data_IF_065834328305
#
_entry.id   IF_065834328305
#
_cell.length_a   1.000
_cell.length_b   1.000
_cell.length_c   1.000
_cell.angle_alpha   90.00
_cell.angle_beta   90.00
_cell.angle_gamma   90.00
#
_symmetry.space_group_name_H-M   'P 1'
#
loop_
_entity.id
_entity.type
_entity.pdbx_description
1 polymer ?
#
# COMPACT_ATOMS: atom_id res chain seq x y z
N UNK A 1 -6.72 -17.12 -2.16
CA UNK A 1 -7.52 -16.93 -1.57
C UNK A 1 -6.64 -17.36 -0.25
N UNK A 2 -5.73 -16.51 0.91
CA UNK A 2 -5.55 -16.57 2.29
C UNK A 2 -6.56 -16.03 2.87
N UNK A 3 -7.24 -17.96 3.53
CA UNK A 3 -8.24 -17.53 4.69
C UNK A 3 -7.58 -17.91 5.80
N UNK A 4 -7.33 -16.73 6.22
CA UNK A 4 -6.49 -17.60 7.85
C UNK A 4 -7.48 -17.69 8.28
N UNK A 5 -7.76 -18.84 9.54
CA UNK A 5 -8.87 -18.89 10.66
C UNK A 5 -8.73 -18.34 11.53
N UNK A 6 -8.65 -16.71 11.57
CA UNK A 6 -9.07 -16.14 12.89
C UNK A 6 -10.27 -16.80 13.59
N UNK A 7 -10.30 -16.95 14.63
CA UNK A 7 -11.61 -17.35 15.61
C UNK A 7 -11.64 -16.44 16.36
N UNK A 8 -10.94 -15.53 16.63
CA UNK A 8 -10.96 -14.43 18.12
C UNK A 8 -10.68 -13.11 17.34
N UNK A 9 -11.12 -12.33 18.30
CA UNK A 9 -10.61 -11.02 17.90
C UNK A 9 -9.07 -10.43 18.21
N UNK A 10 -8.58 -11.82 19.50
CA UNK A 10 -7.02 -11.32 19.46
C UNK A 10 -5.95 -12.00 18.87
N UNK A 11 -6.57 -13.29 18.23
CA UNK A 11 -6.24 -13.82 16.99
C UNK A 11 -6.04 -12.58 15.51
N UNK A 12 -6.99 -11.61 15.19
CA UNK A 12 -6.80 -10.56 14.50
C UNK A 12 -5.44 -9.84 14.75
N UNK A 13 -5.76 -9.42 15.83
CA UNK A 13 -4.57 -8.32 16.81
C UNK A 13 -3.52 -8.78 16.29
N UNK A 14 -3.01 -9.45 16.99
CA UNK A 14 -2.01 -10.36 17.41
C UNK A 14 -0.80 -10.60 16.04
N UNK A 15 -1.90 -10.87 14.80
CA UNK A 15 -1.47 -11.03 13.21
C UNK A 15 -1.96 -9.38 12.19
N UNK A 16 -2.45 -9.43 12.93
CA UNK A 16 -2.18 -7.45 12.52
C UNK A 16 -0.91 -7.03 11.77
N UNK A 17 -0.24 -7.06 13.22
CA UNK A 17 1.56 -6.41 12.31
C UNK A 17 1.72 -6.72 11.30
N UNK A 18 1.81 -8.03 10.79
CA UNK A 18 2.18 -8.88 10.15
C UNK A 18 1.40 -8.80 9.02
N UNK A 19 0.40 -8.95 8.76
CA UNK A 19 -0.26 -8.39 8.22
C UNK A 19 -0.33 -6.55 7.35
N UNK A 20 -0.09 -6.02 7.81
CA UNK A 20 -0.19 -4.86 7.30
C UNK A 20 1.60 -4.76 6.59
N UNK A 21 2.27 -5.26 7.18
CA UNK A 21 4.07 -5.65 6.18
C UNK A 21 4.11 -6.22 5.71
N UNK A 22 3.64 -7.33 5.54
CA UNK A 22 4.23 -8.35 4.30
C UNK A 22 2.58 -8.48 3.52
N UNK A 23 1.53 -8.26 3.63
CA UNK A 23 0.19 -8.58 2.99
C UNK A 23 -0.06 -7.34 2.42
N UNK A 24 -0.22 -6.68 3.24
CA UNK A 24 -0.95 -4.56 2.73
C UNK A 24 0.16 -3.94 2.04
N UNK A 25 1.02 -3.78 2.77
CA UNK A 25 2.24 -2.94 2.53
C UNK A 25 2.63 -3.25 0.84
N UNK A 26 3.35 -4.78 0.86
CA UNK A 26 4.00 -5.03 -0.55
C UNK A 26 3.11 -5.68 -1.79
N UNK A 27 1.76 -6.37 -0.84
CA UNK A 27 0.71 -6.36 -2.05
C UNK A 27 -0.23 -5.89 -2.38
N UNK A 28 -0.57 -5.43 -3.29
CA UNK A 28 -2.14 -5.19 -3.94
C UNK A 28 -2.67 -6.40 -4.90
N UNK A 29 -3.90 -6.31 -3.95
CA UNK A 29 -4.73 -7.75 -4.61
C UNK A 29 -6.02 -6.50 -5.87
N UNK A 30 -5.75 -5.65 -5.92
CA UNK A 30 -6.64 -4.71 -6.91
C UNK A 30 -6.44 -4.21 -7.78
N UNK A 31 -5.58 -5.00 -9.03
CA UNK A 31 -4.88 -4.69 -10.18
C UNK A 31 -5.72 -4.08 -11.43
N UNK A 32 -7.19 -3.98 -11.10
CA UNK A 32 -7.88 -2.67 -12.10
C UNK A 32 -8.16 -1.59 -11.89
N UNK A 33 -7.59 -1.01 -10.74
CA UNK A 33 -7.26 0.38 -10.58
C UNK A 33 -5.95 0.66 -10.24
N UNK A 34 -5.10 0.14 -10.81
CA UNK A 34 -4.16 0.48 -11.25
C UNK A 34 -3.11 1.37 -9.97
N UNK A 35 -3.16 1.34 -8.64
CA UNK A 35 -2.49 1.64 -7.26
C UNK A 35 -1.29 1.05 -7.03
N UNK A 36 -0.30 1.70 -6.97
CA UNK A 36 0.86 0.69 -6.20
C UNK A 36 0.71 0.99 -4.84
N UNK A 37 1.06 -0.47 -4.11
CA UNK A 37 1.70 -0.71 -2.92
C UNK A 37 2.19 0.67 -2.17
N UNK A 38 2.00 0.81 -1.25
CA UNK A 38 2.39 1.69 -0.39
C UNK A 38 4.19 1.79 -0.01
N UNK A 39 4.93 0.69 -0.04
CA UNK A 39 6.36 0.67 -0.29
C UNK A 39 6.80 1.18 -1.61
N UNK A 40 6.20 0.48 -2.49
CA UNK A 40 6.91 1.22 -3.96
C UNK A 40 6.50 2.29 -4.49
N UNK A 41 5.48 3.34 -3.63
CA UNK A 41 5.08 4.19 -3.47
C UNK A 41 6.20 5.25 -3.25
N UNK A 42 6.29 5.39 -1.78
CA UNK A 42 7.35 5.75 -1.10
C UNK A 42 8.81 5.40 -1.16
N UNK A 43 9.02 4.73 -1.84
CA UNK A 43 10.39 4.44 -2.88
C UNK A 43 10.28 5.21 -4.07
N UNK A 44 9.39 5.31 -4.68
CA UNK A 44 9.35 6.44 -6.18
C UNK A 44 9.33 7.94 -5.16
N UNK A 45 8.83 7.79 -4.28
CA UNK A 45 8.76 9.53 -3.51
C UNK A 45 10.13 10.04 -2.96
N UNK A 46 10.78 9.03 -2.67
CA UNK A 46 12.05 9.27 -2.20
C UNK A 46 13.26 9.38 -3.07
N UNK A 47 12.97 8.30 -4.44
CA UNK A 47 14.02 8.42 -5.81
C UNK A 47 13.71 10.44 -6.33
N UNK A 48 12.36 10.77 -5.81
CA UNK A 48 11.85 12.32 -6.48
C UNK A 48 12.35 13.22 -6.00
N UNK A 49 12.93 13.08 -4.71
CA UNK A 49 12.71 13.54 -3.20
C UNK A 49 14.62 13.91 -3.66
N UNK A 50 15.38 13.30 -3.90
CA UNK A 50 16.96 13.38 -4.02
C UNK A 50 17.59 14.21 -4.95
N UNK A 51 16.53 15.10 -6.34
CA UNK A 51 16.64 16.08 -6.77
C UNK A 51 15.48 17.04 -6.81
N UNK A 52 14.64 17.25 -6.06
CA UNK A 52 13.30 18.23 -5.65
C UNK A 52 13.01 19.39 -6.44
N UNK A 53 12.11 20.12 -6.35
CA UNK A 53 11.45 19.88 -5.61
C UNK A 53 9.87 19.53 -6.71
N UNK A 54 8.34 19.19 -6.26
CA UNK A 54 7.25 19.47 -6.54
C UNK A 54 6.15 18.61 -5.87
N UNK A 55 5.80 18.76 -4.69
CA UNK A 55 4.70 17.98 -3.71
C UNK A 55 3.76 18.17 -4.02
N UNK A 56 2.58 18.34 -5.26
CA UNK A 56 1.21 18.19 -5.83
C UNK A 56 0.59 17.51 -6.92
N UNK A 57 1.65 16.76 -7.71
CA UNK A 57 0.86 16.13 -8.86
C UNK A 57 0.51 14.92 -8.94
N UNK A 58 0.71 14.11 -8.28
CA UNK A 58 0.50 13.06 -7.95
C UNK A 58 -0.94 12.58 -7.65
N UNK A 59 -1.51 13.54 -6.98
CA UNK A 59 -3.19 13.17 -6.22
C UNK A 59 -4.09 13.31 -7.50
N UNK A 60 -4.01 13.56 -8.55
CA UNK A 60 -4.60 14.22 -9.96
C UNK A 60 -4.64 13.22 -10.81
N UNK A 61 -4.02 12.17 -11.05
CA UNK A 61 -4.04 11.12 -12.09
C UNK A 61 -5.14 10.06 -12.10
N UNK A 62 -6.15 10.29 -11.10
CA UNK A 62 -6.80 9.16 -10.74
C UNK A 62 -8.36 9.75 -11.37
N UNK A 63 -9.05 11.03 -11.68
CA UNK A 63 -9.84 11.55 -11.63
C UNK A 63 -9.72 12.34 -12.86
N UNK A 64 -9.03 11.85 -14.53
CA UNK A 64 -9.58 12.04 -15.33
C UNK A 64 -11.22 11.00 -16.27
N UNK A 65 -12.16 11.61 -16.61
CA UNK A 65 -13.49 10.90 -16.82
C UNK A 65 -12.92 9.91 -17.84
#
# INVERSE_FOLDING_TARGET
MYLWEYRTLSDVESRLPYFIEEVYNRKRLHSALGYRPPNEFEELLQVTQNGVPTRQTALTYSAQP
#
